data_IF_247053288077
#
_entry.id   IF_247053288077
#
_cell.length_a   1.000
_cell.length_b   1.000
_cell.length_c   1.000
_cell.angle_alpha   90.00
_cell.angle_beta   90.00
_cell.angle_gamma   90.00
#
_symmetry.space_group_name_H-M   'P 1'
#
loop_
_entity.id
_entity.type
_entity.pdbx_description
1 polymer ?
#
# COMPACT_ATOMS: atom_id res chain seq x y z
N UNK A 1 -4.01 7.23 25.71
CA UNK A 1 -4.43 6.63 25.22
C UNK A 1 -2.87 4.88 25.05
N UNK A 2 -3.09 3.65 25.61
CA UNK A 2 -2.30 3.08 25.66
C UNK A 2 -2.64 2.06 24.45
N UNK A 3 -1.37 2.40 23.16
CA UNK A 3 -1.69 1.47 22.07
C UNK A 3 -0.62 0.45 21.87
N UNK A 4 -1.18 -0.89 21.32
CA UNK A 4 -0.62 -1.98 21.53
C UNK A 4 -0.40 -2.12 19.34
N UNK A 5 0.60 -2.01 19.04
CA UNK A 5 0.85 -2.15 17.18
C UNK A 5 1.37 -3.56 17.09
N UNK A 6 0.46 -4.96 16.47
CA UNK A 6 1.81 -6.19 16.18
C UNK A 6 1.84 -5.87 14.95
N UNK A 7 3.06 -5.83 14.29
CA UNK A 7 3.65 -5.96 13.25
C UNK A 7 5.22 -5.98 12.86
N UNK A 8 5.39 -6.83 11.53
CA UNK A 8 6.78 -7.69 11.38
C UNK A 8 7.84 -6.15 11.64
N UNK A 9 7.86 -4.88 10.97
CA UNK A 9 8.42 -4.00 10.71
C UNK A 9 7.79 -2.36 11.09
N UNK A 10 8.45 -1.61 11.64
CA UNK A 10 7.91 0.16 12.30
C UNK A 10 9.63 0.54 11.65
N UNK A 11 9.58 1.17 10.18
CA UNK A 11 10.62 1.60 10.10
C UNK A 11 10.28 2.40 8.45
N UNK A 12 11.33 3.14 7.79
CA UNK A 12 11.31 3.48 6.30
C UNK A 12 11.74 2.52 5.65
N UNK A 13 11.59 2.73 3.98
CA UNK A 13 12.01 1.79 3.46
C UNK A 13 11.26 0.53 2.99
N UNK A 14 10.31 0.76 3.65
CA UNK A 14 9.01 -0.73 3.60
C UNK A 14 7.61 -0.72 3.21
N UNK A 15 7.00 -0.13 2.19
CA UNK A 15 5.52 0.11 2.66
C UNK A 15 4.99 -0.03 3.73
N UNK A 16 4.79 -1.23 4.43
CA UNK A 16 3.89 -1.04 5.29
C UNK A 16 4.87 -0.63 6.55
N UNK A 17 5.62 -1.17 6.88
CA UNK A 17 6.97 -0.64 7.71
C UNK A 17 6.55 0.82 7.86
N UNK A 18 6.71 1.69 6.68
CA UNK A 18 6.13 3.14 7.01
C UNK A 18 5.24 3.90 7.65
N UNK A 19 3.98 2.95 7.05
CA UNK A 19 2.82 3.26 7.28
C UNK A 19 2.81 2.95 8.86
N UNK A 20 3.00 2.07 9.73
CA UNK A 20 3.25 1.76 11.09
C UNK A 20 4.28 2.81 11.89
N UNK A 21 5.27 2.89 10.89
CA UNK A 21 6.19 4.15 11.74
C UNK A 21 5.31 5.78 11.27
N UNK A 22 5.13 5.68 10.40
CA UNK A 22 4.32 7.22 10.92
C UNK A 22 2.97 7.37 11.55
N UNK A 23 2.51 6.17 11.50
CA UNK A 23 1.90 6.13 12.97
C UNK A 23 1.72 5.99 14.20
N UNK A 24 3.19 5.34 14.54
CA UNK A 24 3.57 5.44 15.83
C UNK A 24 4.61 6.66 15.97
N UNK A 25 5.29 7.50 14.84
CA UNK A 25 5.66 8.83 15.41
C UNK A 25 4.36 9.65 16.14
N UNK A 26 3.35 9.74 15.17
CA UNK A 26 1.95 10.45 15.62
C UNK A 26 1.46 9.85 16.85
N UNK A 27 0.93 8.95 17.31
CA UNK A 27 1.28 8.70 18.84
C UNK A 27 2.06 9.02 20.05
N UNK A 28 3.27 9.05 19.52
CA UNK A 28 4.09 9.46 20.53
C UNK A 28 4.60 10.97 20.52
N UNK A 29 3.98 11.78 19.68
CA UNK A 29 3.77 12.99 19.55
C UNK A 29 2.16 13.70 19.92
N UNK A 30 1.41 13.03 20.34
CA UNK A 30 -0.01 13.52 21.24
C UNK A 30 0.43 13.16 22.20
N UNK A 31 1.24 12.32 23.12
CA UNK A 31 1.73 11.74 24.36
C UNK A 31 1.39 10.75 24.52
N UNK A 32 0.79 9.75 24.01
CA UNK A 32 0.09 8.46 24.36
C UNK A 32 0.97 7.35 24.53
N UNK A 33 0.92 6.02 24.47
CA UNK A 33 2.11 5.74 25.06
C UNK A 33 1.67 4.36 24.56
N UNK A 34 3.24 3.87 23.15
CA UNK A 34 3.34 2.91 22.55
C UNK A 34 3.70 1.27 22.82
N UNK A 35 2.98 0.11 22.61
CA UNK A 35 3.81 -0.96 22.52
C UNK A 35 4.27 -1.13 21.37
N UNK A 36 5.01 -1.89 20.79
CA UNK A 36 5.17 -2.41 19.50
C UNK A 36 5.83 -4.18 19.68
N UNK A 37 5.19 -4.54 19.34
CA UNK A 37 5.33 -5.94 18.93
C UNK A 37 6.12 -6.14 17.38
N UNK A 38 6.88 -6.35 17.42
CA UNK A 38 7.89 -5.65 15.94
C UNK A 38 9.15 -6.79 16.08
N UNK A 39 9.47 -7.43 14.73
CA UNK A 39 10.72 -8.14 14.58
C UNK A 39 11.71 -6.71 14.01
N UNK A 40 11.73 -5.80 14.19
CA UNK A 40 12.28 -4.40 13.41
C UNK A 40 11.38 -3.13 13.82
N UNK A 41 12.44 -1.78 14.31
CA UNK A 41 12.22 -0.98 14.98
C UNK A 41 12.81 0.15 14.28
N UNK A 42 12.50 1.47 13.71
CA UNK A 42 13.49 2.39 13.82
C UNK A 42 14.19 2.96 15.16
N UNK A 43 15.49 3.69 14.87
CA UNK A 43 16.36 3.68 16.31
C UNK A 43 15.50 4.86 16.99
N UNK A 44 15.10 5.70 16.40
CA UNK A 44 14.45 7.49 16.90
C UNK A 44 13.38 7.13 17.49
N UNK A 45 12.59 5.71 17.37
CA UNK A 45 11.83 5.32 17.97
C UNK A 45 11.64 4.17 19.33
N UNK A 46 12.32 3.91 19.11
CA UNK A 46 13.04 2.91 20.18
C UNK A 46 13.34 3.52 21.35
N UNK A 47 14.18 4.75 20.80
CA UNK A 47 15.27 5.88 22.23
C UNK A 47 13.95 6.48 22.87
N UNK A 48 12.82 6.80 22.33
CA UNK A 48 11.11 7.19 23.35
C UNK A 48 10.71 6.66 24.14
N UNK A 49 10.91 7.35 25.19
CA UNK A 49 10.65 6.71 26.60
C UNK A 49 9.12 6.55 26.70
N UNK A 50 8.08 6.87 25.73
CA UNK A 50 7.05 6.83 25.59
C UNK A 50 6.68 5.24 24.27
N UNK A 51 8.00 4.41 24.30
CA UNK A 51 8.02 3.79 23.73
C UNK A 51 8.28 2.18 23.92
N UNK A 52 7.46 1.00 24.41
CA UNK A 52 7.76 -0.08 24.55
C UNK A 52 7.94 -0.90 23.75
N UNK A 53 9.13 -1.27 23.49
CA UNK A 53 9.12 -2.19 22.12
C UNK A 53 9.49 -3.97 22.77
N UNK A 54 9.07 -4.51 22.07
CA UNK A 54 9.07 -6.06 22.63
C UNK A 54 9.43 -6.75 21.18
N UNK A 55 10.89 -7.30 21.25
CA UNK A 55 11.24 -8.21 19.75
C UNK A 55 10.84 -9.20 19.61
N UNK A 56 9.98 -9.43 18.68
CA UNK A 56 9.64 -10.80 18.47
C UNK A 56 10.65 -11.31 16.83
N UNK A 57 11.93 -12.01 17.51
CA UNK A 57 13.06 -12.75 16.53
C UNK A 57 12.39 -13.71 15.90
N UNK A 58 12.05 -14.17 14.55
CA UNK A 58 11.86 -15.32 14.24
C UNK A 58 12.77 -15.78 12.83
N UNK A 59 13.86 -14.35 12.56
CA UNK A 59 15.18 -15.34 11.32
C UNK A 59 15.09 -16.67 11.47
N UNK A 60 15.71 -16.87 12.67
CA UNK A 60 16.11 -18.86 12.69
C UNK A 60 15.31 -19.82 11.47
N UNK A 61 14.29 -19.31 11.10
CA UNK A 61 13.37 -20.27 10.45
C UNK A 61 13.36 -19.94 8.97
N UNK A 62 13.38 -21.26 8.23
CA UNK A 62 13.74 -21.65 6.79
C UNK A 62 12.88 -20.93 5.92
N UNK A 63 11.86 -20.58 6.18
CA UNK A 63 10.35 -20.77 5.53
C UNK A 63 9.66 -19.13 6.23
N UNK A 64 8.94 -18.41 5.30
CA UNK A 64 8.39 -17.42 5.36
C UNK A 64 6.62 -17.84 6.15
N UNK A 65 6.24 -19.25 5.85
CA UNK A 65 4.94 -18.98 6.32
C UNK A 65 5.33 -20.08 8.04
N UNK A 66 6.80 -20.50 8.40
CA UNK A 66 7.08 -20.88 9.31
C UNK A 66 7.30 -19.79 10.19
N UNK A 67 7.74 -18.58 10.01
CA UNK A 67 8.23 -17.55 10.40
C UNK A 67 7.26 -16.68 11.06
N UNK A 68 5.95 -16.14 9.98
CA UNK A 68 4.78 -16.00 10.23
C UNK A 68 3.63 -16.46 11.28
N UNK A 69 3.96 -18.14 11.08
CA UNK A 69 3.29 -18.66 12.23
C UNK A 69 3.78 -18.87 13.38
N UNK A 70 5.32 -18.41 13.72
CA UNK A 70 5.70 -18.50 15.14
C UNK A 70 5.49 -16.91 15.86
N UNK A 71 5.74 -15.78 14.40
CA UNK A 71 5.21 -14.83 14.95
C UNK A 71 3.88 -14.07 15.36
N UNK A 72 2.83 -15.23 14.87
CA UNK A 72 1.87 -14.57 15.34
C UNK A 72 1.28 -15.23 16.75
N UNK A 73 1.97 -16.84 16.93
CA UNK A 73 1.54 -17.56 18.08
C UNK A 73 2.52 -16.41 19.54
N UNK A 74 4.02 -16.09 19.16
CA UNK A 74 4.24 -15.42 20.03
C UNK A 74 3.58 -14.20 20.77
N UNK A 75 3.34 -13.43 19.73
CA UNK A 75 2.52 -12.03 19.83
C UNK A 75 1.51 -11.96 20.62
N UNK A 76 0.28 -13.60 19.92
CA UNK A 76 -0.86 -13.30 20.75
C UNK A 76 -0.57 -14.31 22.27
N UNK A 77 0.30 -14.84 22.32
CA UNK A 77 1.34 -15.26 23.67
C UNK A 77 0.96 -14.27 24.67
N UNK A 78 1.89 -13.08 24.16
CA UNK A 78 2.28 -12.29 25.10
C UNK A 78 0.88 -10.67 25.28
N UNK A 79 0.30 -10.97 24.24
CA UNK A 79 -1.30 -10.33 24.34
C UNK A 79 -2.22 -10.94 25.20
N UNK A 80 -2.21 -12.28 25.40
CA UNK A 80 -3.19 -12.44 26.72
C UNK A 80 -2.88 -12.22 27.66
N UNK A 81 -1.59 -12.20 28.12
CA UNK A 81 -0.69 -11.75 29.62
C UNK A 81 -0.70 -10.45 29.67
N UNK A 82 -0.75 -9.52 28.87
CA UNK A 82 -0.91 -8.21 29.12
C UNK A 82 -1.77 -7.32 28.41
N UNK A 83 -3.19 -8.24 28.17
CA UNK A 83 -4.27 -7.42 27.72
C UNK A 83 -5.08 -5.74 28.14
N UNK A 84 -4.88 -6.16 29.62
CA UNK A 84 -5.41 -5.28 30.60
C UNK A 84 -4.54 -4.26 30.86
N UNK A 85 -3.50 -4.58 30.45
CA UNK A 85 -2.10 -3.38 30.00
C UNK A 85 -2.34 -2.53 28.92
N UNK A 86 -2.91 -2.61 27.82
CA UNK A 86 -3.21 -1.75 26.52
C UNK A 86 -4.78 -1.78 26.64
N UNK A 87 -5.01 -0.62 26.00
CA UNK A 87 -6.58 0.18 25.93
C UNK A 87 -6.64 -0.53 24.63
N UNK A 88 -6.12 -0.41 23.37
CA UNK A 88 -6.51 -0.88 22.25
C UNK A 88 -5.23 -1.88 21.14
N UNK A 89 -5.71 -2.34 20.26
CA UNK A 89 -4.42 -3.30 19.94
C UNK A 89 -4.84 -3.02 18.42
N UNK A 90 -3.68 -2.64 17.34
CA UNK A 90 -3.72 -3.02 15.74
C UNK A 90 -2.87 -3.47 15.43
N UNK A 91 -3.59 -4.46 14.58
CA UNK A 91 -2.72 -5.63 13.97
C UNK A 91 -2.91 -5.11 12.07
N UNK A 92 -1.45 -5.67 11.54
CA UNK A 92 -1.82 -5.94 9.90
C UNK A 92 -2.01 -6.99 9.14
N UNK A 93 -3.45 -6.81 8.67
CA UNK A 93 -3.88 -8.52 8.27
C UNK A 93 -3.86 -9.66 9.48
N UNK A 94 -3.47 -11.02 9.09
CA UNK A 94 -3.45 -12.06 10.25
C UNK A 94 -2.44 -12.22 10.64
N UNK A 95 -1.68 -11.18 11.18
CA UNK A 95 -0.40 -11.77 11.50
C UNK A 95 -0.44 -12.33 13.02
N UNK A 96 -1.72 -12.25 14.00
CA UNK A 96 -1.78 -12.59 15.42
C UNK A 96 -3.30 -13.38 15.14
N UNK A 97 -2.93 -14.36 16.12
CA UNK A 97 -4.49 -15.02 16.25
C UNK A 97 -5.42 -14.49 17.31
N UNK A 98 -4.87 -13.50 18.16
CA UNK A 98 -5.11 -12.56 19.12
C UNK A 98 -6.23 -12.13 18.25
N UNK A 99 -7.55 -11.60 19.07
CA UNK A 99 -8.68 -10.79 18.23
C UNK A 99 -7.42 -9.09 18.47
N UNK A 100 -7.95 -8.27 17.25
CA UNK A 100 -7.42 -7.01 17.51
C UNK A 100 -9.02 -5.71 17.58
N UNK A 101 -8.65 -4.75 17.79
CA UNK A 101 -9.49 -3.32 17.74
C UNK A 101 -9.51 -3.12 16.20
N UNK A 102 -8.14 -2.90 15.75
CA UNK A 102 -8.00 -2.14 14.69
C UNK A 102 -6.99 -3.26 13.90
N UNK A 103 -7.37 -3.45 12.80
CA UNK A 103 -7.03 -4.16 11.97
C UNK A 103 -6.45 -3.73 10.38
N UNK A 104 -5.73 -3.13 10.18
CA UNK A 104 -4.76 -2.46 8.87
C UNK A 104 -4.70 -3.30 7.50
N UNK A 105 -5.59 -3.32 6.35
CA UNK A 105 -5.64 -4.35 5.39
C UNK A 105 -4.63 -3.49 4.56
N UNK A 106 -4.00 -3.80 3.85
CA UNK A 106 -2.36 -3.67 2.92
C UNK A 106 -2.43 -4.98 1.68
N UNK A 107 -3.30 -6.01 1.98
CA UNK A 107 -3.50 -6.94 0.82
C UNK A 107 -4.79 -7.95 1.27
N UNK A 108 -5.91 -8.43 -0.16
CA UNK A 108 -6.75 -9.58 0.52
C UNK A 108 -5.96 -10.72 -0.33
N UNK A 109 -5.70 -11.53 0.32
CA UNK A 109 -5.36 -12.89 -0.41
C UNK A 109 -6.40 -13.39 -0.90
N UNK A 110 -7.57 -13.12 -0.60
CA UNK A 110 -8.74 -14.07 -1.38
C UNK A 110 -8.77 -13.11 -2.97
N UNK A 111 -8.85 -12.30 -2.79
CA UNK A 111 -9.15 -11.74 -4.27
C UNK A 111 -7.58 -11.69 -5.16
N UNK A 112 -6.43 -11.94 -4.49
CA UNK A 112 -5.39 -12.15 -5.11
C UNK A 112 -4.68 -13.48 -5.96
N UNK A 113 -5.74 -14.93 -4.60
CA UNK A 113 -6.18 -16.15 -5.70
C UNK A 113 -6.98 -16.05 -6.20
N UNK A 114 -8.06 -15.19 -6.69
CA UNK A 114 -8.86 -15.38 -7.81
C UNK A 114 -8.04 -14.22 -9.18
N UNK A 115 -6.76 -13.44 -8.87
CA UNK A 115 -6.58 -12.62 -10.26
C UNK A 115 -5.81 -13.47 -11.24
N UNK A 116 -6.23 -13.48 -12.44
CA UNK A 116 -5.86 -13.84 -13.71
C UNK A 116 -4.16 -14.02 -13.67
N UNK A 117 -3.62 -13.53 -12.80
CA UNK A 117 -2.15 -13.20 -12.69
C UNK A 117 -1.56 -13.80 -11.46
N UNK A 118 -2.58 -14.23 -11.04
CA UNK A 118 -1.69 -15.09 -9.36
C UNK A 118 -0.85 -16.23 -10.20
N UNK A 119 0.53 -16.43 -9.38
CA UNK A 119 1.46 -17.18 -9.95
C UNK A 119 0.99 -18.85 -10.28
N UNK A 120 -0.28 -19.82 -9.52
CA UNK A 120 -0.32 -20.47 -9.41
C UNK A 120 -1.30 -21.04 -10.81
N UNK A 121 -1.62 -19.61 -11.63
CA UNK A 121 -2.32 -19.90 -13.17
C UNK A 121 -1.33 -19.79 -13.97
N UNK A 122 0.02 -19.47 -13.86
CA UNK A 122 1.12 -19.33 -14.64
C UNK A 122 1.50 -20.33 -14.78
N UNK A 123 2.02 -20.54 -13.52
CA UNK A 123 3.15 -21.94 -13.00
C UNK A 123 2.23 -22.96 -13.13
N UNK A 124 2.12 -23.98 -13.92
CA UNK A 124 1.75 -25.36 -13.43
C UNK A 124 2.85 -26.78 -12.89
N UNK A 125 3.90 -25.94 -11.81
CA UNK A 125 4.68 -26.80 -10.97
C UNK A 125 4.49 -26.72 -9.63
N UNK A 126 5.37 -27.58 -8.65
CA UNK A 126 5.35 -27.73 -7.38
C UNK A 126 5.21 -26.34 -6.47
N UNK A 127 6.23 -25.21 -7.56
CA UNK A 127 5.88 -23.75 -6.98
C UNK A 127 4.77 -22.94 -6.79
N UNK A 128 4.26 -23.34 -8.23
CA UNK A 128 2.58 -22.80 -8.44
C UNK A 128 1.94 -23.23 -7.22
N UNK A 129 2.06 -24.86 -7.39
CA UNK A 129 0.96 -25.20 -6.09
C UNK A 129 1.10 -24.65 -4.49
N UNK A 130 2.27 -24.59 -4.06
CA UNK A 130 2.82 -23.86 -2.73
C UNK A 130 2.09 -22.59 -2.89
N UNK A 131 2.12 -21.80 -3.71
CA UNK A 131 1.68 -20.16 -3.78
C UNK A 131 0.13 -20.05 -3.82
N UNK A 132 -0.48 -21.32 -4.65
CA UNK A 132 -1.71 -21.27 -4.04
C UNK A 132 -2.45 -22.29 -2.38
N UNK A 133 -1.48 -22.83 -2.51
CA UNK A 133 -1.98 -23.01 -0.70
C UNK A 133 -1.52 -22.53 0.10
N UNK A 134 -0.53 -21.79 0.32
CA UNK A 134 0.29 -20.31 0.89
C UNK A 134 -0.76 -19.25 0.74
N UNK A 135 -1.94 -18.94 -0.08
CA UNK A 135 -2.12 -17.76 -0.36
C UNK A 135 -3.94 -18.31 -0.21
N UNK A 136 -4.58 -19.64 -0.44
CA UNK A 136 -5.35 -20.35 0.22
C UNK A 136 -5.38 -19.76 1.90
N UNK A 137 -4.35 -20.54 2.26
CA UNK A 137 -4.54 -20.34 4.18
C UNK A 137 -4.25 -19.08 4.33
N UNK A 138 -3.51 -18.20 3.69
CA UNK A 138 -3.61 -16.83 4.33
C UNK A 138 -5.08 -16.11 4.11
N UNK A 139 -5.78 -16.33 3.04
CA UNK A 139 -7.47 -15.93 2.63
C UNK A 139 -8.39 -16.63 4.00
N UNK A 140 -8.08 -17.47 4.19
CA UNK A 140 -8.95 -18.32 5.50
C UNK A 140 -8.52 -17.58 6.30
N UNK A 141 -7.04 -17.58 6.97
CA UNK A 141 -6.71 -16.76 8.20
C UNK A 141 -7.32 -15.06 8.56
N UNK A 142 -6.89 -14.82 7.25
CA UNK A 142 -7.48 -13.29 6.91
C UNK A 142 -8.62 -13.04 7.40
N UNK A 143 -9.50 -13.71 6.36
CA UNK A 143 -11.20 -13.62 6.70
C UNK A 143 -11.40 -14.01 8.15
N UNK A 144 -10.58 -14.66 8.65
CA UNK A 144 -11.15 -14.88 10.01
C UNK A 144 -10.61 -13.64 11.26
N UNK A 145 -9.56 -12.71 10.72
CA UNK A 145 -9.02 -11.64 11.67
C UNK A 145 -9.42 -10.61 11.26
N UNK A 146 -10.20 -10.61 10.19
CA UNK A 146 -10.81 -8.73 9.91
C UNK A 146 -12.32 -9.38 10.37
N UNK A 147 -13.15 -10.28 10.17
CA UNK A 147 -14.38 -10.32 10.76
C UNK A 147 -14.65 -10.36 12.61
N UNK A 148 -13.45 -10.77 12.76
CA UNK A 148 -12.94 -9.96 14.69
C UNK A 148 -12.78 -9.21 14.80
N UNK A 149 -12.30 -8.51 14.28
CA UNK A 149 -11.62 -6.82 14.41
C UNK A 149 -12.98 -5.81 14.43
N UNK A 150 -12.60 -4.89 15.51
CA UNK A 150 -13.94 -3.91 15.66
C UNK A 150 -14.41 -2.99 14.52
N UNK A 151 -12.94 -2.41 14.06
CA UNK A 151 -12.76 -1.88 13.17
C UNK A 151 -11.81 -2.43 11.99
N UNK A 152 -11.72 -2.79 10.23
CA UNK A 152 -10.97 -2.96 9.52
C UNK A 152 -10.33 -1.94 8.48
N UNK A 153 -9.39 -1.33 8.47
CA UNK A 153 -9.20 -0.40 7.70
C UNK A 153 -8.22 -0.84 6.52
N UNK A 154 -9.26 -0.34 5.45
CA UNK A 154 -8.59 -0.45 4.20
C UNK A 154 -8.11 0.60 3.67
N UNK A 155 -6.70 0.08 2.92
CA UNK A 155 -5.98 1.29 2.15
C UNK A 155 -6.12 1.67 0.95
N UNK A 156 -7.52 1.55 0.33
CA UNK A 156 -8.04 1.95 -0.61
C UNK A 156 -9.82 1.74 -0.66
N UNK A 157 -9.97 1.98 -1.62
CA UNK A 157 -11.68 1.62 -1.75
C UNK A 157 -11.95 0.40 -2.48
N UNK A 158 -11.30 0.27 -3.43
CA UNK A 158 -10.65 -1.02 -3.87
C UNK A 158 -10.63 -2.21 -2.78
N UNK A 159 -9.64 -1.97 -1.68
CA UNK A 159 -9.24 -2.97 -0.90
C UNK A 159 -10.73 -3.08 -0.02
N UNK A 160 -11.06 -2.21 0.20
CA UNK A 160 -12.63 -1.50 0.78
C UNK A 160 -13.66 -2.82 0.45
N UNK A 161 -13.88 -2.60 -1.10
CA UNK A 161 -14.76 -3.52 -1.59
C UNK A 161 -14.62 -5.05 -1.69
N UNK A 162 -13.15 -5.48 -1.98
CA UNK A 162 -13.05 -6.70 -1.57
C UNK A 162 -12.97 -7.31 0.16
N UNK A 163 -12.65 -6.82 0.82
CA UNK A 163 -13.19 -6.85 2.24
C UNK A 163 -14.82 -7.14 2.28
N UNK A 164 -15.69 -6.14 1.71
CA UNK A 164 -17.16 -6.58 1.88
C UNK A 164 -17.04 -8.03 0.96
N UNK A 165 -16.58 -8.30 -0.26
CA UNK A 165 -16.86 -9.41 -0.94
C UNK A 165 -16.39 -10.58 -0.14
N UNK A 166 -15.93 -10.78 0.65
CA UNK A 166 -15.44 -11.63 1.81
C UNK A 166 -16.07 -11.91 2.98
N UNK A 167 -17.26 -10.40 2.80
CA UNK A 167 -17.87 -10.64 4.16
C UNK A 167 -17.64 -9.97 5.08
N UNK A 168 -16.87 -9.08 5.17
CA UNK A 168 -16.52 -8.20 6.11
C UNK A 168 -17.88 -7.03 6.29
N UNK A 169 -18.40 -6.79 7.27
CA UNK A 169 -19.81 -5.61 7.09
C UNK A 169 -19.01 -4.42 6.75
N UNK A 170 -19.85 -3.85 6.15
CA UNK A 170 -19.67 -2.26 5.27
C UNK A 170 -19.61 -1.51 6.37
N UNK A 171 -20.16 -1.06 7.58
CA UNK A 171 -20.14 -0.57 8.55
C UNK A 171 -18.85 -0.87 9.72
N UNK A 172 -18.33 -2.07 9.54
CA UNK A 172 -16.36 -1.99 10.26
C UNK A 172 -15.75 -1.64 9.55
N UNK A 173 -16.13 -0.88 8.03
CA UNK A 173 -14.45 -0.90 7.45
C UNK A 173 -14.65 1.06 7.41
N UNK A 174 -13.29 1.33 7.19
CA UNK A 174 -12.95 3.06 7.12
C UNK A 174 -11.45 2.72 6.08
N UNK A 175 -11.62 3.67 5.13
CA UNK A 175 -10.78 3.88 4.19
C UNK A 175 -9.68 4.85 4.36
N UNK A 176 -9.04 3.81 5.13
CA UNK A 176 -7.65 5.54 5.46
C UNK A 176 -6.24 4.86 4.21
N UNK A 177 -6.19 6.41 2.75
CA UNK A 177 -5.41 6.07 2.16
C UNK A 177 -4.09 5.94 2.60
N UNK A 178 -3.07 5.60 1.97
CA UNK A 178 -1.53 6.08 2.51
C UNK A 178 -1.09 6.97 2.24
N UNK A 179 -0.17 7.69 2.91
CA UNK A 179 0.54 8.63 2.85
C UNK A 179 1.41 8.88 1.57
N UNK A 180 2.14 9.87 1.60
CA UNK A 180 3.60 10.31 0.62
C UNK A 180 4.11 11.20 1.24
N UNK A 181 5.20 11.20 1.20
CA UNK A 181 6.48 12.27 1.41
C UNK A 181 6.39 13.94 0.62
N UNK A 182 5.79 14.39 0.61
CA UNK A 182 5.43 15.62 0.07
C UNK A 182 6.83 16.24 0.22
N UNK A 183 7.99 16.59 1.05
CA UNK A 183 8.88 17.41 0.48
C UNK A 183 10.26 16.51 -0.01
N UNK A 184 10.28 15.00 -0.59
CA UNK A 184 10.71 14.05 -1.01
C UNK A 184 10.34 14.30 -2.78
N UNK A 185 9.21 14.00 -2.42
CA UNK A 185 7.82 14.02 -4.14
C UNK A 185 7.87 15.36 -4.10
N UNK A 186 8.11 16.35 -4.89
CA UNK A 186 7.54 17.45 -5.48
C UNK A 186 8.13 17.51 -6.71
N UNK A 187 6.81 18.32 -7.55
CA UNK A 187 7.07 19.21 -8.50
C UNK A 187 8.97 19.71 -8.82
N UNK A 188 9.72 19.55 -10.06
CA UNK A 188 10.72 20.21 -10.07
C UNK A 188 11.30 19.77 -11.38
N UNK A 189 12.76 20.57 -12.02
CA UNK A 189 13.44 20.15 -12.48
C UNK A 189 14.36 18.86 -12.53
N UNK A 190 14.54 18.00 -13.01
CA UNK A 190 15.92 17.23 -12.88
C UNK A 190 16.23 16.87 -14.15
N UNK A 191 18.09 17.04 -13.98
CA UNK A 191 19.04 16.76 -14.74
C UNK A 191 19.27 15.53 -15.64
N UNK A 192 18.24 15.20 -16.88
CA UNK A 192 18.45 13.95 -17.58
C UNK A 192 19.20 13.31 -17.89
N UNK A 193 20.52 13.92 -18.41
CA UNK A 193 22.03 13.44 -18.67
C UNK A 193 22.28 12.99 -17.44
N UNK A 194 22.25 13.76 -16.20
CA UNK A 194 22.89 12.61 -14.94
C UNK A 194 22.14 11.61 -14.85
N UNK A 195 20.71 11.40 -14.89
CA UNK A 195 19.97 10.16 -15.08
C UNK A 195 20.21 9.09 -15.89
N UNK A 196 20.63 9.04 -16.61
CA UNK A 196 21.20 8.19 -18.10
C UNK A 196 19.50 8.34 -19.26
N UNK A 197 18.75 9.57 -18.94
CA UNK A 197 17.82 9.29 -19.72
C UNK A 197 17.90 10.44 -21.09
N UNK A 198 17.17 10.52 -22.28
CA UNK A 198 17.52 11.22 -23.40
C UNK A 198 16.43 12.42 -23.22
N UNK A 199 17.30 13.46 -23.30
CA UNK A 199 16.82 14.75 -23.84
C UNK A 199 15.80 15.44 -25.37
N UNK A 200 14.78 16.53 -24.74
CA UNK A 200 13.94 16.45 -25.97
C UNK A 200 13.20 15.45 -26.53
N UNK A 201 12.99 14.98 -25.45
CA UNK A 201 11.73 13.79 -25.77
C UNK A 201 10.39 13.92 -25.06
N UNK A 202 9.46 13.23 -24.83
CA UNK A 202 8.43 13.27 -24.06
C UNK A 202 8.88 11.98 -23.35
N UNK A 203 8.89 11.86 -22.07
CA UNK A 203 9.20 10.63 -21.48
C UNK A 203 8.63 10.30 -20.60
N UNK A 204 7.94 8.85 -20.52
CA UNK A 204 6.94 8.16 -19.55
C UNK A 204 7.71 7.50 -18.78
N UNK A 205 7.35 7.22 -17.35
CA UNK A 205 7.87 6.61 -16.28
C UNK A 205 6.99 5.58 -15.74
N UNK A 206 7.57 4.24 -16.13
CA UNK A 206 7.21 3.38 -15.25
C UNK A 206 8.30 2.56 -14.05
N UNK A 207 7.89 2.00 -13.21
CA UNK A 207 8.51 2.10 -11.82
C UNK A 207 7.20 0.84 -11.35
N UNK A 208 8.52 -0.52 -10.65
CA UNK A 208 7.70 -1.24 -10.09
C UNK A 208 8.85 -2.76 -9.68
N UNK A 209 8.11 -3.76 -9.48
CA UNK A 209 8.47 -5.03 -9.88
C UNK A 209 8.44 -5.75 -11.25
N UNK A 210 9.55 -5.73 -12.20
CA UNK A 210 9.15 -5.90 -13.53
C UNK A 210 9.65 -7.51 -13.87
N UNK A 211 9.42 -8.17 -12.36
CA UNK A 211 9.96 -9.75 -12.40
C UNK A 211 8.95 -10.33 -12.87
N UNK A 212 7.46 -10.29 -12.70
CA UNK A 212 6.59 -10.70 -12.78
C UNK A 212 5.52 -9.96 -13.57
N UNK A 213 4.31 -10.51 -14.37
CA UNK A 213 3.03 -9.89 -15.05
C UNK A 213 2.23 -9.02 -14.08
N UNK A 214 2.17 -8.62 -12.89
CA UNK A 214 1.14 -8.31 -11.72
C UNK A 214 1.18 -6.78 -11.97
N UNK A 215 2.56 -5.90 -12.59
CA UNK A 215 2.51 -4.88 -12.89
C UNK A 215 2.37 -4.27 -14.09
N UNK A 216 2.07 -5.49 -15.39
CA UNK A 216 1.65 -5.29 -16.40
C UNK A 216 2.21 -4.20 -17.45
N UNK A 217 3.83 -4.02 -17.36
CA UNK A 217 4.62 -3.78 -18.63
C UNK A 217 4.65 -4.11 -19.64
N UNK A 218 4.06 -5.08 -19.73
CA UNK A 218 3.30 -5.77 -21.35
C UNK A 218 3.43 -5.04 -22.17
N UNK A 219 1.61 -4.94 -21.44
CA UNK A 219 0.69 -3.93 -22.18
C UNK A 219 1.18 -2.20 -22.22
N UNK A 220 1.65 -1.69 -21.27
CA UNK A 220 2.96 -0.42 -21.27
C UNK A 220 3.27 -0.88 -22.88
N UNK A 221 4.28 -1.82 -22.98
CA UNK A 221 5.49 -1.70 -24.26
C UNK A 221 4.34 -2.22 -25.38
N UNK A 222 3.50 -3.03 -25.42
CA UNK A 222 2.64 -3.14 -26.45
C UNK A 222 1.75 -1.62 -26.83
N UNK A 223 1.43 -0.86 -26.17
CA UNK A 223 0.73 0.38 -25.95
C UNK A 223 2.06 1.07 -26.75
N UNK A 224 3.18 1.15 -26.58
CA UNK A 224 4.05 2.25 -27.10
C UNK A 224 4.43 2.18 -28.09
N UNK A 225 4.25 1.29 -28.78
CA UNK A 225 4.83 0.46 -30.25
C UNK A 225 3.95 1.66 -31.32
N UNK A 226 2.90 1.76 -30.38
CA UNK A 226 2.01 2.44 -31.38
C UNK A 226 1.62 4.19 -31.12
N UNK A 227 2.87 4.93 -30.29
CA UNK A 227 2.84 5.80 -29.82
C UNK A 227 4.39 6.22 -30.11
N UNK A 228 4.67 6.31 -31.52
CA UNK A 228 6.18 6.96 -32.00
C UNK A 228 7.12 7.86 -31.37
N UNK A 229 6.22 8.61 -30.54
CA UNK A 229 6.94 9.96 -30.39
C UNK A 229 7.39 10.06 -28.42
N UNK A 230 7.18 8.63 -27.88
CA UNK A 230 6.99 8.57 -26.43
C UNK A 230 8.51 7.74 -26.16
N UNK A 231 9.11 8.29 -25.18
CA UNK A 231 10.33 7.24 -24.77
C UNK A 231 9.21 7.10 -23.40
N UNK A 232 10.22 5.73 -22.74
CA UNK A 232 9.70 5.01 -21.69
C UNK A 232 11.07 4.80 -20.63
N UNK A 233 11.27 5.45 -19.31
CA UNK A 233 11.50 4.80 -18.69
C UNK A 233 11.72 3.94 -17.65
N UNK A 234 12.15 2.77 -17.38
CA UNK A 234 11.83 1.45 -17.29
C UNK A 234 12.31 1.64 -15.53
N UNK A 235 12.03 1.80 -14.18
CA UNK A 235 12.55 1.22 -13.27
C UNK A 235 11.92 0.44 -12.46
N UNK A 236 13.31 -0.70 -12.42
CA UNK A 236 12.95 -2.27 -11.31
C UNK A 236 14.13 -3.01 -11.72
N UNK A 237 13.95 -3.97 -11.04
CA UNK A 237 15.20 -5.47 -11.25
C UNK A 237 15.14 -5.82 -12.09
N UNK A 238 16.11 -5.97 -13.02
CA UNK A 238 15.97 -6.09 -14.56
C UNK A 238 16.62 -7.67 -14.90
N UNK A 239 17.10 -8.34 -13.16
CA UNK A 239 17.71 -9.44 -13.76
C UNK A 239 16.77 -10.81 -13.50
N UNK A 240 16.10 -11.75 -14.09
CA UNK A 240 15.00 -12.38 -14.22
C UNK A 240 13.51 -11.33 -14.78
N UNK A 241 13.94 -10.44 -14.97
CA UNK A 241 13.00 -9.83 -15.85
C UNK A 241 12.76 -10.55 -17.71
N UNK A 242 11.51 -10.59 -17.91
CA UNK A 242 11.06 -10.84 -19.32
C UNK A 242 11.10 -9.75 -20.25
N UNK A 243 11.20 -8.55 -20.02
CA UNK A 243 10.57 -7.10 -20.31
C UNK A 243 11.49 -6.78 -20.91
N UNK A 244 12.74 -6.89 -20.89
CA UNK A 244 14.21 -5.77 -21.73
C UNK A 244 13.99 -6.90 -23.12
N UNK A 245 13.54 -8.30 -23.49
CA UNK A 245 13.89 -9.16 -24.44
C UNK A 245 12.58 -8.68 -25.08
N UNK A 246 11.05 -8.70 -24.32
CA UNK A 246 9.77 -8.06 -24.93
C UNK A 246 10.02 -6.75 -25.84
N UNK A 247 10.50 -5.40 -24.94
CA UNK A 247 11.26 -4.66 -25.66
C UNK A 247 11.93 -4.63 -26.95
N UNK A 248 12.81 -5.55 -27.04
CA UNK A 248 13.56 -5.86 -28.08
C UNK A 248 13.05 -6.43 -29.16
N UNK A 249 12.06 -7.45 -29.29
CA UNK A 249 11.21 -8.03 -29.83
C UNK A 249 10.23 -7.32 -30.55
N UNK A 250 9.79 -6.17 -29.65
CA UNK A 250 8.78 -4.88 -30.43
C UNK A 250 9.75 -3.94 -31.13
N UNK A 251 10.68 -4.17 -31.77
CA UNK A 251 11.62 -2.55 -31.76
C UNK A 251 11.61 -1.51 -31.18
N UNK A 252 11.42 -1.64 -29.77
CA UNK A 252 11.68 -0.45 -28.80
C UNK A 252 13.22 -0.30 -27.90
N UNK A 253 14.15 -0.75 -28.58
CA UNK A 253 15.20 -0.84 -27.69
C UNK A 253 15.55 0.64 -27.88
N UNK A 254 15.60 2.06 -28.84
CA UNK A 254 16.36 2.86 -29.07
C UNK A 254 14.70 3.61 -28.16
N UNK A 255 13.55 3.77 -27.48
CA UNK A 255 12.73 3.84 -26.54
C UNK A 255 12.29 3.61 -25.43
N UNK A 256 12.97 2.67 -24.64
CA UNK A 256 12.71 2.09 -23.94
C UNK A 256 14.11 1.85 -22.71
N UNK A 257 14.58 2.50 -21.64
CA UNK A 257 15.52 2.72 -21.03
C UNK A 257 14.97 1.77 -19.93
N UNK A 258 15.26 0.81 -19.61
CA UNK A 258 15.69 -0.12 -17.79
C UNK A 258 16.74 0.31 -17.36
N UNK A 259 16.51 0.99 -16.31
CA UNK A 259 17.15 1.95 -15.01
C UNK A 259 17.41 1.14 -14.35
N UNK A 260 17.06 -0.23 -14.25
CA UNK A 260 17.34 -1.51 -12.67
C UNK A 260 16.81 -0.95 -11.99
N UNK A 261 17.38 -1.25 -10.48
CA UNK A 261 16.79 -0.94 -9.43
C UNK A 261 17.51 0.65 -8.84
N UNK A 262 16.39 1.51 -8.34
CA UNK A 262 17.22 3.18 -8.62
C UNK A 262 16.47 3.46 -6.96
N UNK A 263 17.90 4.27 -6.42
CA UNK A 263 16.89 4.78 -5.49
C UNK A 263 17.01 6.46 -5.05
N UNK A 264 17.21 6.99 -6.06
CA UNK A 264 16.88 8.28 -6.26
C UNK A 264 15.32 8.50 -7.67
N UNK A 265 14.37 7.61 -7.08
CA UNK A 265 13.19 7.94 -7.78
C UNK A 265 12.31 8.78 -7.94
N UNK A 266 12.72 10.02 -6.44
CA UNK A 266 12.03 11.33 -6.67
C UNK A 266 12.81 12.07 -7.86
N UNK A 267 13.91 12.04 -8.22
CA UNK A 267 14.82 12.52 -9.12
C UNK A 267 13.97 12.33 -10.62
N UNK A 268 14.22 11.37 -10.60
CA UNK A 268 13.55 10.28 -12.06
C UNK A 268 12.04 10.91 -12.22
N UNK A 269 11.25 11.09 -10.98
CA UNK A 269 10.15 11.46 -11.24
C UNK A 269 9.54 13.06 -11.71
N UNK A 270 10.93 14.05 -11.18
CA UNK A 270 11.10 15.10 -11.91
C UNK A 270 11.56 15.43 -13.38
N UNK A 271 12.08 14.09 -13.52
CA UNK A 271 13.00 13.99 -15.25
C UNK A 271 11.73 14.13 -16.09
N UNK A 272 10.28 12.40 -16.10
CA UNK A 272 9.43 12.23 -16.53
C UNK A 272 8.25 13.34 -16.77
N UNK A 273 7.55 13.05 -17.69
CA UNK A 273 6.41 14.13 -18.26
C UNK A 273 5.38 13.48 -18.24
N UNK A 274 4.76 12.17 -17.98
CA UNK A 274 4.13 11.24 -17.59
C UNK A 274 4.17 10.12 -16.76
N UNK A 275 3.44 9.38 -15.92
CA UNK A 275 3.32 8.57 -15.04
C UNK A 275 2.73 7.67 -15.64
N UNK A 276 2.64 6.30 -16.62
CA UNK A 276 2.35 4.90 -16.61
C UNK A 276 2.24 3.52 -15.61
N UNK A 277 0.91 3.60 -15.34
CA UNK A 277 1.48 2.33 -14.45
C UNK A 277 -0.21 1.33 -14.10
N UNK A 278 -0.70 0.66 -15.35
CA UNK A 278 -1.66 0.14 -14.98
C UNK A 278 -1.60 -1.39 -14.75
N UNK A 279 -1.59 -1.32 -13.04
CA UNK A 279 -1.26 -2.76 -12.82
C UNK A 279 -2.27 -3.71 -13.12
N UNK A 280 -2.24 -5.06 -12.96
CA UNK A 280 -3.48 -5.62 -12.45
C UNK A 280 -3.83 -6.36 -11.49
N UNK A 281 -3.03 -5.79 -10.78
CA UNK A 281 -3.34 -5.99 -8.99
C UNK A 281 -2.79 -5.39 -8.08
N UNK A 282 -3.27 -4.48 -7.67
CA UNK A 282 -2.59 -3.96 -6.49
C UNK A 282 -3.19 -3.21 -5.37
N UNK A 283 -3.16 -3.21 -4.37
CA UNK A 283 -4.01 -2.89 -2.67
C UNK A 283 -4.34 -1.30 -2.75
N UNK A 284 -3.27 -0.93 -2.81
CA UNK A 284 -2.69 0.45 -2.31
C UNK A 284 -0.85 0.61 -3.22
N UNK A 285 -1.11 1.24 -4.06
CA UNK A 285 0.42 1.31 -4.41
C UNK A 285 1.01 2.91 -4.05
N UNK A 286 2.35 3.25 -3.34
CA UNK A 286 2.84 4.29 -3.00
C UNK A 286 2.94 4.70 -4.28
N UNK A 287 4.01 4.52 -5.42
CA UNK A 287 4.73 4.86 -6.28
C UNK A 287 3.40 5.91 -7.20
N UNK A 288 2.26 5.01 -6.93
CA UNK A 288 1.01 6.07 -7.51
C UNK A 288 0.73 8.04 -6.74
N UNK A 289 0.66 7.48 -5.59
CA UNK A 289 0.95 9.01 -4.81
C UNK A 289 2.04 9.61 -4.78
N UNK A 290 3.82 8.71 -5.25
CA UNK A 290 4.35 9.57 -5.55
C UNK A 290 4.74 10.13 -6.84
N UNK A 291 3.49 9.71 -7.92
CA UNK A 291 3.64 10.26 -9.25
C UNK A 291 2.67 11.54 -8.85
N UNK A 292 1.75 11.57 -8.27
CA UNK A 292 0.79 12.62 -7.96
C UNK A 292 1.41 13.84 -7.41
N UNK A 293 2.08 13.33 -6.28
CA UNK A 293 3.14 14.32 -5.20
C UNK A 293 3.83 14.68 -6.30
N UNK A 294 4.18 14.06 -7.26
CA UNK A 294 5.83 14.50 -8.45
C UNK A 294 5.11 15.90 -9.15
N UNK A 295 3.59 15.60 -9.21
CA UNK A 295 2.91 16.40 -10.40
C UNK A 295 2.98 15.66 -11.73
N UNK A 296 3.30 14.66 -11.50
CA UNK A 296 2.84 13.62 -13.14
C UNK A 296 1.34 13.81 -13.34
N UNK A 297 1.00 13.65 -14.63
CA UNK A 297 -0.49 13.23 -15.25
C UNK A 297 -0.19 11.39 -15.25
N UNK A 298 -1.35 11.01 -14.62
CA UNK A 298 -1.59 9.56 -14.41
C UNK A 298 -1.50 8.66 -15.33
N UNK A 299 -1.84 7.76 -15.80
CA UNK A 299 -2.52 6.97 -16.46
C UNK A 299 -2.32 5.76 -15.66
N UNK A 300 -3.41 5.12 -15.17
CA UNK A 300 -3.76 3.62 -14.54
C UNK A 300 -4.43 2.91 -14.99
N UNK A 301 -4.96 1.78 -13.82
CA UNK A 301 -6.60 0.75 -14.55
C UNK A 301 -6.87 1.10 -12.73
N UNK A 302 -8.30 0.65 -13.54
CA UNK A 302 -8.93 0.37 -12.01
C UNK A 302 -9.13 -0.78 -11.15
N UNK A 303 -7.91 -1.93 -11.37
CA UNK A 303 -7.75 -2.89 -10.92
C UNK A 303 -6.05 -2.45 -9.89
N UNK A 304 -6.11 -0.80 -9.96
CA UNK A 304 -4.76 -0.76 -8.85
C UNK A 304 -5.31 0.18 -8.20
N UNK A 305 -5.25 -0.01 -6.60
CA UNK A 305 -5.77 0.27 -5.75
C UNK A 305 -4.98 1.68 -5.23
N UNK A 306 -5.82 2.48 -5.33
CA UNK A 306 -5.85 3.87 -5.44
C UNK A 306 -6.09 4.66 -6.70
N UNK A 307 -6.42 3.66 -7.79
CA UNK A 307 -6.84 4.78 -8.95
C UNK A 307 -8.42 5.27 -8.87
N UNK A 308 -8.81 5.48 -7.16
CA UNK A 308 -9.91 6.66 -7.18
C UNK A 308 -9.07 7.55 -6.77
N UNK A 309 -8.29 7.65 -6.36
CA UNK A 309 -7.12 9.26 -6.36
C UNK A 309 -6.99 10.21 -7.50
N UNK A 310 -7.43 9.15 -9.01
CA UNK A 310 -6.99 10.39 -10.20
C UNK A 310 -8.06 10.21 -10.95
N UNK A 311 -8.42 11.29 -10.82
CA UNK A 311 -9.68 12.01 -11.55
C UNK A 311 -9.36 12.37 -12.72
N UNK A 312 -10.31 12.72 -14.13
CA UNK A 312 -9.89 13.64 -15.10
C UNK A 312 -9.11 14.70 -15.21
N UNK A 313 -9.28 15.35 -14.44
CA UNK A 313 -8.20 16.84 -14.19
C UNK A 313 -7.06 16.20 -13.65
N UNK A 314 -6.29 14.53 -13.40
CA UNK A 314 -5.07 14.92 -13.21
C UNK A 314 -4.57 13.32 -13.90
N UNK A 315 -5.04 12.75 -14.78
CA UNK A 315 -4.75 11.41 -15.65
C UNK A 315 -5.76 10.89 -16.41
N UNK A 316 -5.66 9.58 -16.12
CA UNK A 316 -6.78 8.60 -16.99
C UNK A 316 -6.39 6.90 -16.15
N UNK A 317 -7.66 6.73 -15.74
CA UNK A 317 -8.35 5.68 -15.40
C UNK A 317 -8.61 4.87 -16.76
N UNK A 318 -7.99 3.68 -16.99
CA UNK A 318 -8.48 2.58 -17.52
C UNK A 318 -9.35 1.83 -16.86
N UNK A 319 -10.79 1.23 -17.76
CA UNK A 319 -11.54 -0.24 -17.26
C UNK A 319 -11.05 -1.04 -17.33
N UNK A 320 -10.32 -1.59 -17.98
CA UNK A 320 -9.52 -3.03 -18.47
C UNK A 320 -8.14 -2.21 -18.65
N UNK A 321 -7.08 -2.92 -17.67
CA UNK A 321 -5.54 -3.10 -17.12
C UNK A 321 -5.11 -3.24 -18.38
N UNK A 322 -5.26 -4.42 -19.35
CA UNK A 322 -5.05 -5.12 -20.17
C UNK A 322 -5.29 -4.30 -22.00
N UNK A 323 -6.38 -3.46 -21.99
CA UNK A 323 -6.75 -2.86 -23.06
C UNK A 323 -5.83 -2.01 -23.60
N UNK A 324 -4.78 -2.52 -23.91
CA UNK A 324 -3.49 -1.77 -24.98
C UNK A 324 -3.66 -0.51 -26.14
N UNK A 325 -5.62 -0.44 -26.54
CA UNK A 325 -5.32 0.04 -27.90
C UNK A 325 -6.28 1.67 -26.42
N UNK A 326 -7.20 0.97 -25.82
CA UNK A 326 -7.36 2.68 -24.62
C UNK A 326 -6.01 3.11 -24.15
N UNK A 327 -5.09 2.58 -23.63
CA UNK A 327 -3.60 2.70 -23.01
C UNK A 327 -2.88 3.67 -24.13
N UNK A 328 -2.95 3.04 -25.26
CA UNK A 328 -2.26 4.08 -26.51
C UNK A 328 -3.24 5.16 -26.37
N UNK A 329 -4.14 5.34 -26.85
CA UNK A 329 -5.02 6.45 -27.09
C UNK A 329 -4.78 7.41 -25.86
N UNK A 330 -5.04 7.16 -24.86
CA UNK A 330 -4.22 7.64 -23.21
C UNK A 330 -3.03 8.62 -23.66
N UNK A 331 -2.06 7.64 -24.22
CA UNK A 331 -0.90 8.10 -24.10
C UNK A 331 -0.93 9.34 -25.30
N UNK A 332 -1.12 8.79 -26.73
CA UNK A 332 -1.34 9.70 -27.56
C UNK A 332 -1.72 10.97 -26.78
N UNK A 333 -2.94 11.38 -26.63
CA UNK A 333 -3.33 12.69 -26.14
C UNK A 333 -2.69 13.44 -25.18
N UNK A 334 -1.98 12.65 -24.47
CA UNK A 334 -1.05 13.39 -23.49
C UNK A 334 0.64 13.52 -23.98
N UNK A 335 0.90 12.76 -25.17
CA UNK A 335 2.48 13.24 -25.80
C UNK A 335 1.62 14.31 -26.87
N UNK A 336 0.90 14.60 -27.43
CA UNK A 336 0.65 15.96 -28.51
C UNK A 336 0.33 16.96 -27.44
N UNK A 337 -0.28 17.44 -26.30
CA UNK A 337 -0.24 18.36 -25.44
C UNK A 337 0.67 18.51 -24.75
N UNK A 338 1.56 19.36 -24.35
CA UNK A 338 2.37 19.57 -23.37
C UNK A 338 1.64 20.63 -22.34
N UNK A 339 0.35 21.49 -22.71
CA UNK A 339 0.15 22.04 -21.48
C UNK A 339 -1.02 21.61 -20.99
N UNK A 340 -1.80 20.52 -21.81
CA UNK A 340 -2.59 19.51 -20.77
C UNK A 340 -1.92 18.75 -19.69
N UNK A 341 -0.84 18.56 -20.65
CA UNK A 341 0.43 17.54 -19.41
C UNK A 341 0.55 18.18 -17.98
N UNK A 342 0.75 19.34 -18.18
CA UNK A 342 0.95 20.48 -16.99
C UNK A 342 0.30 21.10 -16.58
N UNK A 343 -0.95 20.94 -16.81
CA UNK A 343 -2.41 21.38 -16.35
C UNK A 343 -2.91 20.04 -15.34
N UNK A 344 -2.91 18.96 -15.75
CA UNK A 344 -3.04 17.75 -15.12
C UNK A 344 -1.92 17.97 -14.12
N UNK A 345 -0.61 17.87 -14.28
CA UNK A 345 0.50 17.65 -13.05
C UNK A 345 0.17 18.41 -11.88
N UNK A 346 -0.29 19.69 -12.18
CA UNK A 346 -0.33 20.99 -10.94
C UNK A 346 -2.10 20.09 -10.27
N UNK A 347 -2.84 19.43 -11.04
CA UNK A 347 -3.94 18.57 -10.14
C UNK A 347 -3.54 17.39 -9.79
N UNK A 348 -3.00 17.11 -10.20
CA UNK A 348 -2.35 15.47 -9.39
C UNK A 348 -1.41 16.14 -8.19
N UNK A 349 -0.48 17.48 -8.36
CA UNK A 349 0.12 17.36 -6.64
C UNK A 349 -0.68 18.00 -6.11
N UNK A 350 -2.14 19.03 -6.05
CA UNK A 350 -3.24 19.10 -5.37
C UNK A 350 -3.79 18.02 -4.85
N UNK A 351 -4.06 16.88 -5.72
CA UNK A 351 -4.46 15.96 -4.84
C UNK A 351 -4.00 15.24 -3.72
N UNK A 352 -2.36 14.80 -4.13
CA UNK A 352 -1.30 14.30 -3.43
C UNK A 352 -0.86 15.29 -2.09
N UNK A 353 -1.19 16.45 -1.90
CA UNK A 353 -1.35 17.64 -1.12
C UNK A 353 -2.39 17.01 0.34
N UNK A 354 -3.48 16.20 -0.03
CA UNK A 354 -4.15 15.68 0.98
C UNK A 354 -3.89 14.53 1.70
N UNK A 355 -3.15 13.91 0.83
CA UNK A 355 -2.61 12.42 1.39
C UNK A 355 -1.38 12.08 1.53
N UNK A 356 -0.61 13.36 2.62
CA UNK A 356 0.45 13.39 3.01
C UNK A 356 0.21 12.39 4.06
N UNK A 357 2.09 11.82 4.96
CA UNK A 357 2.15 10.85 5.58
C UNK A 357 1.33 11.55 7.17
N UNK A 358 1.69 12.84 7.68
CA UNK A 358 1.25 12.92 8.56
C UNK A 358 -0.15 13.42 8.64
N UNK A 359 -1.17 13.43 7.56
CA UNK A 359 -2.51 13.15 7.55
C UNK A 359 -3.10 12.18 7.76
N UNK A 360 -2.34 11.21 6.90
CA UNK A 360 -2.69 9.54 7.03
C UNK A 360 -2.54 9.54 8.42
N UNK A 361 -1.52 9.29 9.78
CA UNK A 361 -1.00 9.24 10.42
C UNK A 361 -2.28 9.69 11.39
N UNK A 362 -2.49 11.27 11.17
CA UNK A 362 -3.37 11.68 12.01
C UNK A 362 -4.71 10.98 12.15
N UNK A 363 -5.27 10.88 10.86
CA UNK A 363 -6.47 9.86 10.48
C UNK A 363 -6.50 8.42 11.47
N UNK A 364 -5.60 8.00 11.82
CA UNK A 364 -5.39 6.85 12.03
C UNK A 364 -5.38 7.08 13.83
N UNK A 365 -4.58 8.16 14.64
CA UNK A 365 -4.75 8.29 15.76
C UNK A 365 -6.07 8.91 16.49
N UNK A 366 -6.85 9.69 15.38
CA UNK A 366 -8.24 9.99 15.46
C UNK A 366 -9.33 8.81 15.81
N UNK A 367 -8.99 8.18 15.09
CA UNK A 367 -9.66 6.38 14.97
C UNK A 367 -9.35 6.05 16.29
N UNK A 368 -8.27 5.94 16.94
CA UNK A 368 -7.84 5.03 17.69
C UNK A 368 -8.23 6.35 19.14
N UNK A 369 -8.48 7.29 19.30
CA UNK A 369 -9.00 8.03 20.45
C UNK A 369 -10.27 8.20 20.13
N UNK A 370 -11.44 7.87 19.41
CA UNK A 370 -12.58 7.76 19.41
C UNK A 370 -12.83 6.48 19.99
N UNK A 371 -12.19 5.40 19.37
CA UNK A 371 -12.49 4.30 19.73
C UNK A 371 -12.51 3.98 21.34
N UNK A 372 -11.32 4.16 21.68
CA UNK A 372 -10.85 4.40 23.38
C UNK A 372 -12.00 5.36 23.76
N UNK A 373 -12.41 6.04 23.64
CA UNK A 373 -13.51 6.97 24.24
C UNK A 373 -14.75 6.11 24.44
N UNK A 374 -15.09 5.25 23.44
CA UNK A 374 -16.48 4.93 23.32
C UNK A 374 -16.45 3.39 23.99
N UNK A 375 -15.17 2.97 23.91
CA UNK A 375 -15.24 1.51 25.25
C UNK A 375 -15.28 2.36 27.04
N UNK A 376 -14.25 3.53 27.15
CA UNK A 376 -14.47 4.14 28.30
C UNK A 376 -16.34 4.72 28.79
N UNK A 377 -17.33 4.95 27.98
CA UNK A 377 -18.28 5.22 27.65
C UNK A 377 -19.04 3.82 28.47
N UNK A 378 -19.16 3.09 27.39
CA UNK A 378 -19.71 1.53 27.50
C UNK A 378 -19.56 0.82 28.92
N UNK A 379 -18.14 0.86 29.27
CA UNK A 379 -17.59 0.35 30.55
C UNK A 379 -18.25 1.24 32.08
N UNK A 380 -18.47 2.77 31.69
CA UNK A 380 -19.17 2.82 32.41
C UNK A 380 -20.94 3.06 32.67
N UNK A 381 -21.40 2.68 31.43
CA UNK A 381 -22.87 2.49 31.39
C UNK A 381 -23.40 0.88 31.77
N UNK A 382 -22.60 0.08 32.10
CA UNK A 382 -22.27 -1.32 32.65
C UNK A 382 -22.62 -1.24 33.79
N UNK A 383 -21.96 -0.29 34.82
CA UNK A 383 -21.71 -0.38 35.93
C UNK A 383 -22.70 0.45 37.39
N UNK A 384 -24.32 0.55 36.44
CA UNK A 384 -25.05 0.98 36.92
C UNK A 384 -26.07 0.26 37.26
N UNK A 385 -26.29 -0.96 38.27
CA UNK A 385 -27.58 -1.25 38.42
C UNK A 385 -28.35 -0.72 38.83
N UNK A 386 -29.79 0.19 38.39
CA UNK A 386 -30.47 0.36 38.98
C UNK A 386 -31.25 -0.37 40.43
N UNK A 387 -31.24 0.11 41.26
CA UNK A 387 -31.68 -0.46 42.46
C UNK A 387 -33.35 0.14 42.09
N UNK A 388 -34.23 -0.51 41.97
CA UNK A 388 -35.93 -0.35 41.71
C UNK A 388 -35.91 -0.42 43.49
N UNK A 389 -36.69 0.34 43.47
CA UNK A 389 -37.39 0.76 45.03
C UNK A 389 -38.36 -0.54 45.71
N UNK A 390 -37.67 -1.07 46.58
CA UNK A 390 -37.80 -1.50 47.91
C UNK A 390 -39.25 -1.15 48.01
N UNK A 391 -40.49 -2.16 47.30
CA UNK A 391 -41.71 -1.54 48.13
C UNK A 391 -41.60 -2.61 49.60
N UNK A 392 -41.89 -1.53 50.62
CA UNK A 392 -42.49 -2.17 51.56
C UNK A 392 -44.00 -2.44 51.95
N UNK A 393 -44.83 -3.53 52.06
CA UNK A 393 -46.27 -3.37 52.29
C UNK A 393 -46.25 -4.51 53.36
#
# INVERSE_FOLDING_TARGET
>A
VKLCIITHKVKKGDGQGRVNYEIAKEVVRRGHHLTLLATEVAEELHQSSKVNWISISVNNFPTEFIRNFIFANKSAGWLRKNRSAVDLVKVNGAITTAASDVNAVHFVHSSWLRSPVHISRIRRDLYGFYQWLYTALNARWEKQAFQKAKVVVAVSQKVAQELVDIGVPRSHIRVIVNGVDLQEFSPGVADRQKLGLPENVTLALFAGDIRTPRKNLDTVLHALVKVPDLHLAVVGGIEGSPFPQLAASLGLNERVHFLGYRRDIPQIMRAADIFVFPSRYEACTLVLLEALASGLPVITATATGGAELVTPECGVVLADSDDTNALASALLSLVSDRAIRQQMGKAARSIAEQHGWTTMAQTYVNLFEELSKNEEYRSHTHLSPSKGPIAVS
#
